data_IF_583328514249
#
_entry.id   IF_583328514249
#
_cell.length_a   1.000
_cell.length_b   1.000
_cell.length_c   1.000
_cell.angle_alpha   90.00
_cell.angle_beta   90.00
_cell.angle_gamma   90.00
#
_symmetry.space_group_name_H-M   'P 1'
#
loop_
_entity.id
_entity.type
_entity.pdbx_description
1 polymer ?
#
# COMPACT_ATOMS: atom_id res chain seq x y z
N UNK A 1 26.78 -73.81 -17.08
CA UNK A 1 26.95 -72.56 -18.39
C UNK A 1 27.25 -71.47 -16.84
N UNK A 2 28.22 -70.54 -17.19
CA UNK A 2 29.25 -69.06 -16.52
C UNK A 2 28.68 -68.52 -15.50
N UNK A 3 29.01 -68.61 -14.38
CA UNK A 3 29.91 -67.61 -13.79
C UNK A 3 30.15 -65.65 -14.59
N UNK A 4 30.16 -65.34 -13.67
CA UNK A 4 29.86 -63.74 -13.96
C UNK A 4 30.31 -62.83 -12.24
N UNK A 5 31.38 -63.11 -11.52
CA UNK A 5 31.34 -62.13 -10.28
C UNK A 5 32.38 -60.65 -11.17
N UNK A 6 32.49 -59.72 -10.30
CA UNK A 6 33.02 -58.49 -10.65
C UNK A 6 32.78 -57.74 -9.47
N UNK A 7 33.07 -57.98 -8.42
CA UNK A 7 34.45 -56.68 -7.43
C UNK A 7 34.23 -55.77 -7.27
N UNK A 8 34.62 -55.71 -5.48
CA UNK A 8 34.45 -54.28 -5.52
C UNK A 8 35.80 -53.26 -6.01
N UNK A 9 34.90 -51.96 -5.14
CA UNK A 9 36.23 -51.29 -5.26
C UNK A 9 35.46 -49.75 -4.12
N UNK A 10 35.97 -49.55 -2.87
CA UNK A 10 35.84 -49.07 -2.31
C UNK A 10 37.12 -47.73 -2.30
N UNK A 11 36.75 -46.99 -2.21
CA UNK A 11 37.62 -45.62 -2.32
C UNK A 11 37.46 -44.73 -0.95
N UNK A 12 38.50 -44.79 0.04
CA UNK A 12 38.42 -43.93 1.19
C UNK A 12 40.32 -42.98 0.95
N UNK A 13 40.12 -42.18 2.09
CA UNK A 13 41.40 -40.98 1.52
C UNK A 13 40.93 -39.79 1.10
N UNK A 14 40.95 -38.36 1.99
CA UNK A 14 41.52 -38.27 2.73
C UNK A 14 41.04 -37.19 3.10
N UNK A 15 41.29 -36.67 5.32
CA UNK A 15 40.88 -35.30 5.27
C UNK A 15 42.46 -34.66 4.99
N UNK A 16 42.42 -33.13 5.08
CA UNK A 16 43.60 -32.41 5.09
C UNK A 16 42.92 -31.06 6.41
N UNK A 17 43.23 -31.00 7.50
CA UNK A 17 42.89 -29.92 8.29
C UNK A 17 44.52 -29.40 8.10
N UNK A 18 44.22 -27.43 8.01
CA UNK A 18 44.96 -26.31 8.34
C UNK A 18 44.34 -25.30 8.42
N UNK A 19 44.06 -24.92 9.41
CA UNK A 19 45.02 -23.53 10.58
C UNK A 19 44.71 -22.51 10.58
N UNK A 20 44.04 -21.88 11.18
CA UNK A 20 44.18 -20.22 11.12
C UNK A 20 45.72 -19.45 11.24
N UNK A 21 45.92 -18.32 11.27
CA UNK A 21 46.56 -17.74 11.97
C UNK A 21 46.02 -16.45 12.88
N UNK A 22 46.04 -16.54 13.93
CA UNK A 22 45.92 -15.01 14.82
C UNK A 22 47.09 -14.02 14.73
N UNK A 23 46.80 -12.85 14.79
CA UNK A 23 47.71 -12.13 14.80
C UNK A 23 46.59 -11.04 15.45
N UNK A 24 47.59 -11.49 16.70
CA UNK A 24 47.70 -10.19 17.82
C UNK A 24 48.54 -8.59 17.14
N UNK A 25 47.98 -7.81 16.92
CA UNK A 25 48.95 -6.59 17.35
C UNK A 25 47.95 -5.28 18.45
N UNK A 26 48.67 -5.37 19.32
CA UNK A 26 48.82 -4.45 20.54
C UNK A 26 49.53 -3.10 20.02
N UNK A 27 49.11 -2.22 20.46
CA UNK A 27 49.68 -0.86 20.79
C UNK A 27 49.07 0.27 21.52
N UNK A 28 48.65 0.52 22.33
CA UNK A 28 48.72 1.44 23.41
C UNK A 28 49.39 2.38 22.52
N UNK A 29 48.65 3.75 22.53
CA UNK A 29 48.48 5.32 22.27
C UNK A 29 47.97 6.15 23.37
N UNK A 30 48.39 6.59 24.34
CA UNK A 30 48.12 7.50 24.99
C UNK A 30 48.63 8.87 24.89
N UNK A 31 47.67 9.77 23.76
CA UNK A 31 47.97 11.56 24.03
C UNK A 31 47.38 12.44 24.80
N UNK A 32 47.23 12.55 25.79
CA UNK A 32 47.03 13.86 26.53
C UNK A 32 46.38 15.02 25.53
N UNK A 33 44.84 15.00 26.39
CA UNK A 33 44.56 16.57 26.47
C UNK A 33 45.54 18.12 26.65
N UNK A 34 45.03 19.20 26.09
CA UNK A 34 45.41 20.19 26.72
C UNK A 34 43.89 20.71 26.91
N UNK A 35 43.92 22.10 28.19
CA UNK A 35 43.06 22.37 28.72
C UNK A 35 42.52 23.27 28.01
N UNK A 36 40.98 23.87 27.50
CA UNK A 36 40.83 24.89 27.06
C UNK A 36 39.45 25.29 27.72
N UNK A 37 39.41 26.58 28.58
CA UNK A 37 38.65 27.46 29.55
C UNK A 37 37.19 27.33 29.39
N UNK A 38 36.52 27.38 30.57
CA UNK A 38 35.12 27.12 30.21
C UNK A 38 34.25 28.46 29.74
N UNK A 39 33.30 28.28 28.94
CA UNK A 39 32.48 29.25 28.88
C UNK A 39 30.62 28.93 29.37
N UNK A 40 30.33 29.63 30.16
CA UNK A 40 29.15 29.12 30.74
C UNK A 40 28.32 29.63 30.25
N UNK A 41 27.07 28.78 29.59
CA UNK A 41 25.86 29.33 29.26
C UNK A 41 24.79 28.28 29.65
N UNK A 42 23.86 29.05 30.81
CA UNK A 42 23.31 28.38 31.46
C UNK A 42 22.23 28.12 30.71
N UNK A 43 21.61 26.77 30.46
CA UNK A 43 20.52 26.66 29.67
C UNK A 43 19.62 26.60 30.39
N UNK A 44 18.63 27.26 29.99
CA UNK A 44 16.99 27.44 30.39
C UNK A 44 16.46 25.91 30.44
N UNK A 45 15.18 26.03 31.94
CA UNK A 45 14.92 24.73 32.05
C UNK A 45 14.22 24.40 30.13
N UNK A 46 14.51 22.87 29.82
CA UNK A 46 14.65 22.17 28.79
C UNK A 46 13.14 21.65 29.49
N UNK A 47 11.70 22.21 28.99
CA UNK A 47 10.28 21.94 29.09
C UNK A 47 10.80 20.36 28.19
N UNK A 48 10.81 19.04 29.41
CA UNK A 48 10.89 17.75 28.58
C UNK A 48 9.72 17.85 28.33
N UNK A 49 9.54 18.37 27.06
CA UNK A 49 8.96 17.99 25.86
C UNK A 49 8.89 16.19 25.61
N UNK A 50 8.48 15.38 26.24
CA UNK A 50 8.58 13.77 26.43
C UNK A 50 8.30 13.91 24.96
N UNK A 51 9.64 13.96 24.08
CA UNK A 51 10.06 12.97 22.75
C UNK A 51 10.19 11.49 22.71
N UNK A 52 9.25 10.88 22.75
CA UNK A 52 9.15 9.64 22.71
C UNK A 52 8.81 9.63 21.55
N UNK A 53 10.09 9.29 20.33
CA UNK A 53 10.74 9.26 19.08
C UNK A 53 9.54 7.65 19.18
N UNK A 54 8.60 7.47 18.46
CA UNK A 54 8.19 6.47 18.25
C UNK A 54 8.88 5.69 17.26
N UNK A 55 8.70 4.24 17.91
CA UNK A 55 9.40 3.37 16.33
C UNK A 55 8.16 3.25 15.73
N UNK A 56 7.92 3.37 14.35
CA UNK A 56 6.37 3.18 13.47
C UNK A 56 6.15 1.79 14.35
N UNK A 57 4.61 1.94 13.37
CA UNK A 57 3.82 0.78 14.08
C UNK A 57 4.42 -0.52 14.03
N UNK A 58 5.21 -1.15 13.86
CA UNK A 58 5.47 -2.30 13.07
C UNK A 58 4.04 -3.64 14.05
N UNK A 59 3.73 -4.02 12.79
CA UNK A 59 2.78 -5.07 13.58
C UNK A 59 2.95 -6.23 14.43
N UNK A 60 1.65 -6.20 15.29
CA UNK A 60 1.52 -7.43 16.36
C UNK A 60 2.19 -8.51 15.98
N UNK A 61 2.57 -9.50 16.68
CA UNK A 61 2.64 -11.28 16.02
C UNK A 61 1.54 -11.98 15.85
N UNK A 62 0.32 -11.23 16.26
CA UNK A 62 -0.88 -11.84 14.95
C UNK A 62 -1.20 -11.44 14.27
N UNK A 63 -0.90 -9.77 13.61
CA UNK A 63 -1.09 -9.17 12.49
C UNK A 63 -0.12 -9.61 11.97
N UNK A 64 1.39 -9.99 12.02
CA UNK A 64 2.75 -10.39 11.21
C UNK A 64 1.66 -11.93 10.26
N UNK A 65 1.32 -12.65 11.53
CA UNK A 65 0.55 -14.23 10.96
C UNK A 65 -0.98 -14.41 10.51
N UNK A 66 -1.65 -13.08 10.37
CA UNK A 66 -2.17 -12.41 9.33
C UNK A 66 -2.13 -12.33 8.11
N UNK A 67 -0.77 -11.40 8.21
CA UNK A 67 -0.07 -11.24 6.72
C UNK A 67 0.59 -11.93 5.95
N UNK A 68 1.30 -13.08 6.88
CA UNK A 68 1.92 -14.04 6.22
C UNK A 68 0.67 -15.10 5.50
N UNK A 69 -0.11 -15.53 5.96
CA UNK A 69 -1.36 -16.23 5.57
C UNK A 69 -2.38 -15.65 4.78
N UNK A 70 -2.67 -14.55 4.30
CA UNK A 70 -3.16 -13.95 3.08
C UNK A 70 -1.76 -13.76 2.02
N UNK A 71 -0.69 -14.03 2.36
CA UNK A 71 -0.02 -14.08 0.99
C UNK A 71 0.47 -15.57 0.76
N UNK A 72 -0.49 -16.31 1.52
CA UNK A 72 -0.88 -17.93 1.00
C UNK A 72 0.61 -18.59 2.07
N UNK A 73 1.50 -18.03 2.62
CA UNK A 73 2.16 -18.51 3.56
C UNK A 73 1.61 -19.67 5.35
N UNK A 74 2.23 -20.68 5.10
CA UNK A 74 1.43 -21.04 6.25
C UNK A 74 2.80 -22.53 7.02
N UNK A 75 2.31 -22.87 7.88
CA UNK A 75 3.45 -24.15 8.39
C UNK A 75 4.71 -23.18 8.41
N UNK A 76 4.92 -22.33 9.60
CA UNK A 76 6.23 -21.98 10.03
C UNK A 76 6.81 -22.71 10.52
N UNK A 77 8.51 -22.94 10.28
CA UNK A 77 9.75 -23.62 10.74
C UNK A 77 10.55 -22.48 12.01
N UNK A 78 11.11 -22.68 12.49
CA UNK A 78 11.85 -21.45 13.26
C UNK A 78 13.09 -21.04 12.50
N UNK A 79 13.17 -20.64 11.21
CA UNK A 79 14.30 -20.39 10.56
C UNK A 79 13.56 -19.60 9.74
N UNK A 80 12.73 -19.52 9.45
CA UNK A 80 11.81 -18.41 9.18
C UNK A 80 11.40 -18.93 7.25
N UNK A 81 11.42 -20.59 7.06
CA UNK A 81 10.66 -21.20 6.45
C UNK A 81 9.22 -21.42 6.27
N UNK A 82 8.83 -21.79 5.25
CA UNK A 82 7.31 -21.76 5.10
C UNK A 82 6.78 -22.89 4.10
N UNK A 83 5.67 -23.22 4.24
CA UNK A 83 4.92 -24.02 3.05
C UNK A 83 4.20 -22.71 2.53
N UNK A 84 4.21 -22.47 1.02
CA UNK A 84 3.53 -21.77 0.20
C UNK A 84 2.00 -22.49 -0.40
N UNK A 85 1.38 -21.56 -0.63
CA UNK A 85 0.32 -22.55 -1.60
C UNK A 85 -0.08 -20.82 -1.95
N UNK A 86 0.02 -21.51 -3.60
CA UNK A 86 -0.39 -20.20 -4.36
C UNK A 86 -2.18 -20.10 -4.01
N UNK A 87 -2.65 -18.60 -3.94
CA UNK A 87 -3.86 -17.89 -3.22
C UNK A 87 -5.19 -18.37 -4.93
N UNK A 88 -4.51 -18.20 -5.73
CA UNK A 88 -5.32 -18.42 -7.03
C UNK A 88 -5.25 -19.70 -8.32
N UNK A 89 -4.33 -20.51 -7.47
CA UNK A 89 -4.10 -22.31 -8.28
C UNK A 89 -3.87 -22.91 -6.38
N UNK A 90 -4.60 -23.42 -5.99
CA UNK A 90 -4.69 -24.42 -4.65
C UNK A 90 -4.16 -25.29 -4.82
N UNK A 91 -3.78 -26.24 -6.19
CA UNK A 91 -2.97 -27.24 -6.11
C UNK A 91 -0.97 -27.03 -5.96
N UNK A 92 -1.01 -25.83 -6.51
CA UNK A 92 0.45 -24.72 -6.80
C UNK A 92 0.43 -25.15 -4.70
N UNK A 93 1.65 -25.88 -4.81
CA UNK A 93 2.46 -25.96 -3.31
C UNK A 93 3.72 -25.94 -3.25
N UNK A 94 4.33 -25.29 -2.70
CA UNK A 94 5.60 -25.29 -2.34
C UNK A 94 5.72 -25.59 -0.65
N UNK A 95 7.34 -26.19 -0.73
CA UNK A 95 7.30 -26.70 1.25
C UNK A 95 9.03 -25.64 1.19
N UNK A 96 9.38 -25.59 2.21
CA UNK A 96 10.66 -25.09 2.65
C UNK A 96 11.07 -24.01 1.41
N UNK A 97 10.09 -23.26 1.50
CA UNK A 97 10.47 -21.35 0.80
C UNK A 97 10.95 -20.47 2.20
N UNK A 98 11.58 -19.83 1.74
CA UNK A 98 12.03 -18.51 2.67
C UNK A 98 11.04 -17.33 2.28
N UNK A 99 10.53 -16.86 3.38
CA UNK A 99 9.48 -15.56 3.56
C UNK A 99 9.84 -14.99 4.26
N UNK A 100 9.71 -13.27 4.25
CA UNK A 100 9.69 -12.39 5.13
C UNK A 100 8.37 -11.43 5.08
N UNK A 101 8.10 -10.44 5.39
CA UNK A 101 7.28 -9.32 5.58
C UNK A 101 8.70 -7.97 5.33
N UNK A 102 8.88 -8.14 4.14
CA UNK A 102 9.61 -7.19 3.88
C UNK A 102 9.63 -5.27 4.29
N UNK A 103 8.31 -5.20 4.05
CA UNK A 103 8.33 -3.67 4.07
C UNK A 103 6.59 -3.70 5.21
N UNK A 104 6.24 -2.77 5.31
CA UNK A 104 4.96 -2.35 6.30
C UNK A 104 5.24 -0.76 6.19
N UNK A 105 3.80 0.12 5.14
CA UNK A 105 3.78 1.35 4.83
C UNK A 105 2.48 1.38 4.26
N UNK A 106 2.12 2.62 4.45
CA UNK A 106 0.78 3.12 2.99
C UNK A 106 1.57 3.37 1.76
N UNK A 107 1.24 2.61 0.99
CA UNK A 107 1.40 2.66 -0.43
C UNK A 107 0.66 3.47 -0.92
N UNK A 108 -0.79 3.82 -0.48
CA UNK A 108 -1.53 4.85 -1.65
C UNK A 108 -1.94 6.20 -1.02
N UNK A 109 -1.27 6.73 0.18
CA UNK A 109 -1.37 7.51 0.68
C UNK A 109 -2.95 7.85 1.17
N UNK A 110 -3.63 6.38 1.68
CA UNK A 110 -4.76 6.33 2.66
C UNK A 110 -5.54 6.29 4.01
N UNK A 111 -3.93 6.30 4.91
CA UNK A 111 -4.09 5.99 5.87
C UNK A 111 -4.05 4.48 6.54
N UNK A 112 -4.44 3.81 5.85
CA UNK A 112 -4.05 2.18 6.03
C UNK A 112 -2.83 1.44 5.90
N UNK A 113 -2.10 1.18 6.04
CA UNK A 113 -0.87 0.02 5.83
C UNK A 113 -0.57 -0.87 4.80
N UNK A 114 -0.65 -0.82 4.14
CA UNK A 114 0.05 -2.08 2.78
C UNK A 114 0.86 -2.83 3.60
N UNK A 115 1.01 -4.24 3.26
CA UNK A 115 2.26 -5.01 3.64
C UNK A 115 2.76 -5.83 2.71
N UNK A 116 4.55 -5.70 2.14
CA UNK A 116 5.13 -6.25 1.18
C UNK A 116 5.45 -7.56 1.64
N UNK A 117 4.75 -8.71 0.95
CA UNK A 117 6.15 -9.95 1.43
C UNK A 117 6.84 -10.78 0.36
N UNK A 118 7.80 -10.75 0.75
CA UNK A 118 8.76 -11.35 -0.36
C UNK A 118 9.23 -12.65 0.34
N UNK A 119 9.00 -13.52 -0.87
CA UNK A 119 9.58 -14.88 -0.99
C UNK A 119 10.61 -15.30 -1.89
N UNK A 120 11.78 -16.00 -1.44
CA UNK A 120 12.48 -17.38 -2.06
C UNK A 120 12.54 -18.70 -1.98
N UNK A 121 12.55 -19.14 -3.25
CA UNK A 121 12.81 -20.66 -3.38
C UNK A 121 12.85 -21.22 -4.53
N UNK A 122 14.04 -21.60 -4.96
CA UNK A 122 14.89 -22.08 -6.48
C UNK A 122 13.57 -22.92 -6.95
N UNK A 123 13.44 -23.96 -6.11
CA UNK A 123 12.27 -25.19 -6.20
C UNK A 123 10.76 -24.53 -6.84
N UNK A 124 10.62 -23.40 -6.54
CA UNK A 124 8.99 -22.90 -6.76
C UNK A 124 8.87 -21.68 -7.83
N UNK A 125 9.76 -20.94 -7.99
CA UNK A 125 10.57 -19.62 -8.50
C UNK A 125 11.54 -19.37 -9.75
N UNK A 126 11.96 -20.98 -9.20
CA UNK A 126 13.69 -20.60 -10.45
C UNK A 126 14.47 -20.08 -8.91
N UNK A 127 15.59 -19.98 -9.79
CA UNK A 127 17.00 -19.44 -9.28
C UNK A 127 17.28 -17.89 -9.52
N UNK A 128 17.35 -17.39 -8.34
CA UNK A 128 17.24 -15.60 -8.03
C UNK A 128 16.62 -15.11 -8.60
N UNK A 129 14.83 -15.99 -8.42
CA UNK A 129 13.79 -15.15 -8.72
C UNK A 129 12.95 -14.73 -7.13
N UNK A 130 12.52 -13.87 -6.60
CA UNK A 130 12.13 -13.72 -5.44
C UNK A 130 10.21 -13.79 -5.93
N UNK A 131 9.33 -14.17 -4.89
CA UNK A 131 8.20 -14.11 -5.55
C UNK A 131 7.76 -13.05 -4.39
N UNK A 132 6.96 -11.93 -4.66
CA UNK A 132 6.51 -10.68 -3.83
C UNK A 132 4.87 -10.64 -4.18
N UNK A 133 4.38 -10.30 -2.94
CA UNK A 133 2.88 -10.48 -2.89
C UNK A 133 2.60 -8.95 -2.01
N UNK A 134 2.18 -8.19 -2.78
CA UNK A 134 1.69 -6.64 -2.14
C UNK A 134 0.12 -7.14 -1.51
N UNK A 135 0.14 -6.84 -0.10
CA UNK A 135 -1.01 -6.80 0.34
C UNK A 135 -1.76 -5.69 1.22
N UNK A 136 -2.86 -5.80 1.23
CA UNK A 136 -3.46 -4.21 1.50
C UNK A 136 -4.60 -4.46 2.53
N UNK A 137 -5.32 -4.25 3.35
CA UNK A 137 -6.14 -3.89 4.31
C UNK A 137 -7.80 -3.52 3.98
N UNK A 138 -8.46 -4.83 4.36
CA UNK A 138 -9.79 -4.78 3.68
C UNK A 138 -10.57 -4.93 5.15
N UNK A 139 -12.33 -4.78 5.34
CA UNK A 139 -12.90 -5.40 6.42
C UNK A 139 -12.80 -6.68 6.82
N UNK A 140 -12.47 -7.40 6.04
CA UNK A 140 -12.20 -9.32 6.42
C UNK A 140 -10.76 -9.37 6.89
N UNK A 141 -10.01 -8.28 6.77
CA UNK A 141 -8.11 -8.35 7.22
C UNK A 141 -8.15 -7.77 6.25
N UNK A 142 -6.22 -8.66 5.58
CA UNK A 142 -5.64 -8.49 4.49
C UNK A 142 -5.78 -9.39 3.67
N UNK A 143 -5.70 -8.84 2.29
CA UNK A 143 -5.90 -9.31 0.61
C UNK A 143 -4.94 -9.06 0.07
N UNK A 144 -5.02 -10.22 -1.06
CA UNK A 144 -3.83 -9.88 -2.09
C UNK A 144 -4.29 -9.24 -3.03
N UNK A 145 -3.16 -7.95 -3.06
CA UNK A 145 -3.48 -6.94 -4.07
C UNK A 145 -3.01 -7.00 -5.48
N UNK A 146 -1.79 -8.26 -5.23
CA UNK A 146 -1.15 -8.27 -6.72
C UNK A 146 0.03 -9.25 -5.70
N UNK A 147 0.58 -10.23 -7.06
CA UNK A 147 1.76 -10.96 -6.90
C UNK A 147 2.51 -10.80 -7.75
N UNK A 148 3.80 -11.11 -7.72
CA UNK A 148 4.52 -11.52 -9.11
C UNK A 148 6.04 -12.16 -8.53
N UNK A 149 6.74 -12.01 -9.81
CA UNK A 149 7.78 -12.45 -9.99
C UNK A 149 8.89 -11.47 -10.19
N UNK A 150 10.26 -10.81 -9.18
CA UNK A 150 10.96 -10.20 -9.70
C UNK A 150 12.70 -11.07 -9.15
N UNK A 151 13.47 -10.51 -10.67
CA UNK A 151 14.85 -11.29 -10.19
C UNK A 151 15.38 -10.29 -9.17
N UNK A 152 16.17 -10.68 -8.37
CA UNK A 152 17.15 -10.35 -7.67
C UNK A 152 16.18 -8.89 -6.86
N UNK A 153 14.85 -8.98 -6.76
CA UNK A 153 13.85 -7.98 -5.64
C UNK A 153 14.12 -6.65 -6.21
N UNK A 154 14.31 -6.82 -7.71
CA UNK A 154 14.43 -5.25 -8.51
C UNK A 154 13.01 -5.05 -9.00
N UNK A 155 12.35 -4.19 -7.59
CA UNK A 155 11.38 -3.60 -8.16
C UNK A 155 11.02 -2.77 -7.65
N UNK A 156 10.07 -1.33 -8.17
CA UNK A 156 9.60 0.03 -7.38
C UNK A 156 8.49 0.25 -7.25
N UNK A 157 7.83 0.99 -5.97
CA UNK A 157 6.49 1.54 -6.42
C UNK A 157 6.88 3.35 -6.57
N UNK A 158 6.17 3.35 -7.48
CA UNK A 158 5.92 4.82 -8.06
C UNK A 158 4.53 5.33 -8.10
N UNK A 159 4.22 6.23 -6.56
CA UNK A 159 3.20 7.08 -7.06
C UNK A 159 2.36 7.75 -8.19
N UNK A 160 1.41 7.82 -8.45
CA UNK A 160 1.21 8.78 -9.40
C UNK A 160 -0.43 9.24 -9.38
N UNK A 161 -0.27 10.73 -9.19
CA UNK A 161 -1.28 11.52 -9.60
C UNK A 161 -3.03 11.37 -10.09
N UNK A 162 -3.90 10.36 -9.38
CA UNK A 162 -5.20 10.32 -9.91
C UNK A 162 -5.48 8.57 -9.90
N UNK A 163 -3.81 8.12 -9.78
CA UNK A 163 -4.46 6.61 -9.95
C UNK A 163 -4.58 6.12 -8.25
N UNK A 164 -4.76 5.26 -7.55
CA UNK A 164 -5.22 4.49 -6.10
C UNK A 164 -3.94 4.12 -5.81
N UNK A 165 -3.09 3.69 -6.80
CA UNK A 165 -2.17 2.86 -5.58
C UNK A 165 -1.10 3.08 -7.05
N UNK A 166 -0.02 3.35 -6.75
CA UNK A 166 1.06 3.55 -7.53
C UNK A 166 1.73 2.37 -8.74
N UNK A 167 2.10 2.95 -9.66
CA UNK A 167 3.14 2.19 -10.69
C UNK A 167 3.84 0.78 -10.40
N UNK A 168 3.69 -0.28 -10.53
CA UNK A 168 5.01 -1.17 -10.18
C UNK A 168 5.77 -1.49 -10.87
N UNK A 169 7.42 -0.96 -10.90
CA UNK A 169 7.75 -1.61 -11.78
C UNK A 169 8.78 -2.74 -11.08
N UNK A 170 9.23 -3.74 -12.32
CA UNK A 170 9.40 -5.15 -11.99
C UNK A 170 10.50 -5.30 -13.45
N UNK A 171 11.72 -5.32 -12.33
CA UNK A 171 13.08 -5.61 -13.50
C UNK A 171 13.15 -6.98 -13.66
N UNK A 172 13.30 -7.75 -14.61
CA UNK A 172 13.14 -9.10 -14.92
C UNK A 172 15.27 -9.21 -14.74
N UNK A 173 15.93 -8.57 -14.22
CA UNK A 173 17.48 -8.89 -14.10
C UNK A 173 18.52 -7.48 -13.72
N UNK A 174 19.38 -7.42 -14.56
CA UNK A 174 20.42 -6.45 -14.97
C UNK A 174 19.47 -5.26 -16.00
N UNK A 175 18.50 -5.28 -16.16
CA UNK A 175 17.98 -4.50 -17.33
C UNK A 175 18.40 -2.90 -16.70
N UNK A 176 18.73 -2.18 -17.49
CA UNK A 176 19.24 -0.75 -17.19
C UNK A 176 18.42 0.05 -18.05
N UNK A 177 17.52 0.94 -17.66
CA UNK A 177 16.39 2.25 -18.21
C UNK A 177 15.32 0.97 -18.00
N UNK A 178 14.49 1.31 -19.33
CA UNK A 178 12.81 1.19 -19.54
C UNK A 178 12.47 -0.20 -19.16
N UNK A 179 12.22 -0.52 -17.86
CA UNK A 179 11.73 -2.12 -17.45
C UNK A 179 10.30 -1.90 -18.06
N UNK A 180 9.59 -3.34 -17.62
CA UNK A 180 8.23 -3.00 -17.57
C UNK A 180 7.71 -3.08 -16.33
N UNK A 181 6.46 -2.37 -16.12
CA UNK A 181 5.05 -1.80 -15.14
C UNK A 181 4.32 -2.11 -14.76
N UNK A 182 3.64 -2.26 -13.47
CA UNK A 182 2.46 -2.72 -13.51
C UNK A 182 1.44 -1.51 -13.29
N UNK A 183 0.61 -1.23 -14.02
CA UNK A 183 -0.34 -0.40 -13.22
C UNK A 183 -1.57 -0.35 -13.09
N UNK A 184 -2.28 0.00 -11.65
CA UNK A 184 -3.73 -0.32 -11.28
C UNK A 184 -4.87 0.56 -12.29
N UNK A 185 -5.82 -0.03 -12.82
CA UNK A 185 -6.64 0.47 -13.98
C UNK A 185 -8.38 0.91 -12.78
N UNK A 186 -8.31 0.95 -11.29
CA UNK A 186 -9.22 1.29 -10.65
C UNK A 186 -9.87 0.06 -10.09
N UNK A 187 -9.60 -1.40 -10.70
CA UNK A 187 -10.12 -2.87 -9.76
C UNK A 187 -9.03 -3.28 -9.40
N UNK A 188 -7.30 -3.84 -10.39
CA UNK A 188 -6.61 -4.72 -10.99
C UNK A 188 -5.08 -3.76 -10.94
N UNK A 189 -4.01 -4.47 -11.02
CA UNK A 189 -3.13 -4.38 -11.78
C UNK A 189 -3.24 -5.17 -13.19
N UNK A 190 -2.90 -4.32 -14.35
CA UNK A 190 -2.33 -4.43 -15.56
C UNK A 190 -1.21 -4.35 -16.04
N UNK A 191 -0.44 -5.18 -17.35
CA UNK A 191 0.73 -4.24 -18.04
C UNK A 191 0.43 -2.34 -18.21
N UNK A 192 1.02 -2.09 -17.37
CA UNK A 192 1.48 -0.18 -18.25
C UNK A 192 2.59 0.04 -18.98
N UNK A 193 3.29 -1.02 -19.82
CA UNK A 193 3.67 -0.36 -20.33
C UNK A 193 5.68 -0.58 -19.65
N UNK A 194 6.40 0.21 -20.41
CA UNK A 194 8.19 0.54 -19.73
C UNK A 194 7.94 1.60 -18.97
N UNK A 195 8.68 1.65 -17.67
CA UNK A 195 9.29 2.67 -17.07
C UNK A 195 10.67 2.33 -16.82
N UNK A 196 10.97 3.58 -16.15
CA UNK A 196 13.03 3.87 -15.92
C UNK A 196 12.66 5.05 -14.61
N UNK A 197 13.17 4.39 -13.61
CA UNK A 197 12.99 4.80 -12.30
C UNK A 197 11.67 6.18 -11.93
N UNK A 198 10.59 5.27 -12.26
CA UNK A 198 9.14 6.33 -12.22
C UNK A 198 8.97 6.83 -13.40
N UNK A 199 10.13 6.82 -14.45
CA UNK A 199 9.82 7.76 -15.50
C UNK A 199 9.39 6.97 -16.75
N UNK A 200 8.14 7.29 -17.15
CA UNK A 200 7.31 6.62 -17.90
C UNK A 200 7.93 6.17 -19.25
N UNK A 201 8.24 5.63 -19.96
CA UNK A 201 8.79 5.59 -21.26
C UNK A 201 7.97 4.71 -22.27
N UNK A 202 7.13 4.31 -21.79
CA UNK A 202 6.28 3.96 -22.94
C UNK A 202 4.87 3.21 -22.38
N UNK A 203 3.60 3.78 -22.83
CA UNK A 203 2.56 3.43 -22.54
C UNK A 203 1.49 1.91 -23.29
N UNK A 204 1.61 1.05 -22.95
CA UNK A 204 0.25 0.20 -23.53
C UNK A 204 -0.88 0.46 -23.12
N UNK A 205 -1.53 0.42 -24.56
CA UNK A 205 -3.04 0.96 -25.20
C UNK A 205 -3.52 0.79 -23.31
N UNK A 206 -3.96 -0.04 -22.91
CA UNK A 206 -4.66 -0.49 -21.48
C UNK A 206 -3.78 0.35 -20.21
N UNK A 207 -2.67 0.42 -20.48
CA UNK A 207 -2.08 0.97 -19.53
C UNK A 207 -2.08 2.85 -19.69
N UNK A 208 -2.09 2.76 -20.65
CA UNK A 208 -2.69 4.66 -21.29
C UNK A 208 -4.19 4.70 -20.99
N UNK A 209 -4.72 3.59 -21.23
CA UNK A 209 -6.09 3.70 -20.47
C UNK A 209 -6.83 4.10 -19.13
N UNK A 210 -5.59 3.23 -18.63
CA UNK A 210 -5.85 3.21 -17.28
C UNK A 210 -4.97 4.24 -16.75
N UNK A 211 -4.01 4.96 -17.54
CA UNK A 211 -3.86 6.72 -17.15
C UNK A 211 -4.60 7.23 -17.47
N UNK A 212 -4.98 7.53 -18.18
CA UNK A 212 -6.36 8.36 -18.88
C UNK A 212 -7.35 8.66 -18.26
N UNK A 213 -7.62 7.42 -17.05
CA UNK A 213 -8.80 6.67 -16.37
C UNK A 213 -9.19 8.00 -15.28
N UNK A 214 -9.65 8.96 -15.54
CA UNK A 214 -10.38 10.01 -15.10
C UNK A 214 -11.75 9.99 -15.59
N UNK A 215 -11.75 9.24 -16.83
CA UNK A 215 -13.39 9.34 -17.66
C UNK A 215 -13.37 7.84 -17.58
N UNK A 216 -14.28 7.30 -17.01
CA UNK A 216 -14.70 5.76 -16.66
C UNK A 216 -15.67 6.10 -18.10
N UNK A 217 -15.75 4.82 -18.71
CA UNK A 217 -16.41 3.61 -20.01
C UNK A 217 -17.40 3.23 -18.61
N UNK A 218 -18.44 3.01 -19.41
CA UNK A 218 -19.90 2.92 -18.73
C UNK A 218 -20.04 1.61 -17.97
N UNK A 219 -20.85 1.48 -16.24
CA UNK A 219 -20.96 0.57 -15.87
C UNK A 219 -20.50 0.09 -14.76
N UNK A 220 -21.34 0.16 -13.68
CA UNK A 220 -21.21 -0.11 -12.46
C UNK A 220 -20.47 0.89 -11.51
N UNK A 221 -20.59 1.78 -11.05
CA UNK A 221 -19.99 2.32 -10.46
C UNK A 221 -19.48 2.51 -9.17
N UNK A 222 -18.06 2.28 -8.64
CA UNK A 222 -17.21 2.56 -7.09
C UNK A 222 -17.75 4.43 -7.05
N UNK A 223 -18.05 4.29 -6.29
CA UNK A 223 -18.12 5.79 -5.48
C UNK A 223 -17.22 6.69 -5.91
N UNK A 224 -17.75 8.45 -6.14
CA UNK A 224 -16.92 8.92 -6.95
C UNK A 224 -15.34 9.29 -5.66
N UNK A 225 -13.91 9.46 -6.43
CA UNK A 225 -13.28 9.48 -5.48
C UNK A 225 -12.71 10.56 -4.50
N UNK A 226 -13.63 10.90 -3.75
CA UNK A 226 -13.86 11.99 -2.77
C UNK A 226 -14.30 11.40 -1.44
N UNK A 227 -13.72 11.84 -0.10
CA UNK A 227 -14.15 11.76 0.78
C UNK A 227 -15.79 11.11 1.08
N UNK A 228 -16.13 10.44 2.21
CA UNK A 228 -17.50 10.23 2.61
C UNK A 228 -17.44 11.25 3.65
N UNK A 229 -18.90 11.85 3.85
CA UNK A 229 -19.18 12.60 5.25
C UNK A 229 -19.50 13.92 4.57
N UNK A 230 -19.00 15.10 5.32
CA UNK A 230 -19.51 16.13 5.39
C UNK A 230 -19.19 17.45 4.76
N UNK A 231 -19.83 17.98 3.63
CA UNK A 231 -19.44 19.17 3.10
C UNK A 231 -19.60 20.50 2.84
N UNK A 232 -19.09 21.44 3.16
CA UNK A 232 -19.72 22.86 3.42
C UNK A 232 -19.23 23.39 1.96
N UNK A 233 -20.67 23.92 1.39
CA UNK A 233 -21.00 24.58 0.13
C UNK A 233 -20.91 25.95 0.26
N UNK A 234 -20.08 26.81 -0.50
CA UNK A 234 -19.15 27.93 -0.90
C UNK A 234 -19.11 29.01 0.49
N UNK A 235 -18.55 28.21 1.97
CA UNK A 235 -18.01 28.73 2.95
C UNK A 235 -17.12 27.61 3.57
N UNK A 236 -16.31 28.16 4.47
CA UNK A 236 -15.78 27.67 5.15
C UNK A 236 -16.40 26.38 6.11
N UNK A 237 -15.54 25.17 6.48
CA UNK A 237 -16.15 24.27 7.31
C UNK A 237 -16.40 24.90 9.14
N UNK A 238 -15.87 25.84 9.26
CA UNK A 238 -16.11 26.73 11.02
C UNK A 238 -17.55 26.98 10.41
N UNK A 239 -17.85 27.91 9.04
CA UNK A 239 -19.00 28.70 9.06
C UNK A 239 -20.43 27.50 8.95
N UNK A 240 -20.09 26.33 8.25
CA UNK A 240 -20.97 25.49 7.71
C UNK A 240 -21.17 24.81 9.32
N UNK A 241 -20.31 24.66 10.22
CA UNK A 241 -20.74 24.11 11.66
C UNK A 241 -21.09 25.13 12.53
N UNK A 242 -21.31 26.33 12.11
CA UNK A 242 -21.61 27.02 12.96
C UNK A 242 -23.27 27.85 12.61
N UNK A 243 -23.38 27.62 11.28
CA UNK A 243 -24.98 27.16 10.91
C UNK A 243 -24.92 26.92 9.43
N UNK A 244 -25.70 26.00 9.66
CA UNK A 244 -25.34 24.24 8.38
C UNK A 244 -26.47 24.52 7.64
N UNK A 245 -27.61 25.80 8.00
CA UNK A 245 -28.60 25.73 6.82
C UNK A 245 -28.26 26.47 5.50
N UNK A 246 -28.29 25.25 4.41
CA UNK A 246 -28.73 25.71 3.33
C UNK A 246 -26.95 25.19 2.82
N UNK A 247 -25.94 25.55 3.76
CA UNK A 247 -24.59 25.34 3.25
C UNK A 247 -23.66 24.13 3.95
N UNK A 248 -24.26 22.88 4.81
CA UNK A 248 -24.31 21.55 4.74
C UNK A 248 -24.55 20.81 4.21
N UNK A 249 -24.36 20.23 3.56
CA UNK A 249 -23.99 18.52 2.86
C UNK A 249 -23.30 17.43 3.64
N UNK A 250 -24.30 16.18 3.50
CA UNK A 250 -23.52 14.91 3.52
C UNK A 250 -23.73 14.39 2.78
N UNK A 251 -22.49 13.34 2.11
CA UNK A 251 -22.39 12.58 0.98
C UNK A 251 -21.86 11.27 1.15
N UNK A 252 -22.44 10.44 0.64
CA UNK A 252 -21.90 8.73 0.49
C UNK A 252 -22.35 8.16 -0.58
N UNK A 253 -22.07 6.89 -0.06
CA UNK A 253 -22.80 5.42 -1.18
C UNK A 253 -24.22 5.66 -1.25
N UNK A 254 -24.43 5.46 -0.06
CA UNK A 254 -25.80 6.15 0.21
C UNK A 254 -27.01 7.07 0.23
N UNK A 255 -26.71 7.61 0.33
CA UNK A 255 -27.47 9.05 0.36
C UNK A 255 -26.28 10.37 -0.12
N UNK A 256 -27.13 11.16 -0.31
CA UNK A 256 -26.79 12.64 0.32
C UNK A 256 -27.83 13.70 0.70
N UNK A 257 -27.78 14.45 1.50
CA UNK A 257 -28.31 14.91 2.64
C UNK A 257 -28.16 16.58 2.75
N UNK A 258 -29.43 17.24 3.13
CA UNK A 258 -29.08 18.16 3.39
C UNK A 258 -30.26 18.82 4.56
N UNK A 259 -29.83 20.20 4.59
CA UNK A 259 -30.73 20.84 5.58
C UNK A 259 -33.10 20.55 5.14
N UNK A 260 -33.20 20.43 4.16
CA UNK A 260 -34.35 20.23 3.71
C UNK A 260 -34.74 18.54 3.52
N UNK A 261 -33.63 17.79 3.90
CA UNK A 261 -33.40 16.40 3.75
C UNK A 261 -32.70 15.55 3.49
N UNK A 262 -32.97 14.12 3.04
CA UNK A 262 -31.98 13.50 2.39
C UNK A 262 -32.41 12.05 1.06
N UNK A 263 -31.48 11.85 0.38
CA UNK A 263 -31.86 11.41 -1.06
C UNK A 263 -31.63 10.23 -0.87
N UNK A 264 -31.93 9.17 -0.95
CA UNK A 264 -30.85 7.77 -1.21
C UNK A 264 -30.50 7.86 -2.44
N UNK A 265 -29.73 7.41 -2.78
CA UNK A 265 -28.23 7.02 -3.91
C UNK A 265 -28.76 5.82 -4.27
N UNK A 266 -29.20 5.80 -5.75
CA UNK A 266 -29.93 4.62 -5.96
C UNK A 266 -28.64 3.67 -6.62
N UNK A 267 -27.67 4.77 -7.28
CA UNK A 267 -26.88 4.44 -8.21
C UNK A 267 -25.68 5.85 -8.42
N UNK A 268 -24.43 5.31 -8.84
CA UNK A 268 -23.12 6.49 -9.21
C UNK A 268 -23.15 6.12 -10.87
N UNK A 269 -23.30 6.90 -11.20
CA UNK A 269 -23.27 6.84 -12.80
C UNK A 269 -21.50 7.77 -12.84
N UNK A 270 -20.66 7.69 -13.73
CA UNK A 270 -19.21 8.58 -14.28
C UNK A 270 -19.90 9.06 -15.41
N UNK A 271 -19.81 10.16 -15.82
CA UNK A 271 -20.03 10.66 -16.74
C UNK A 271 -18.95 11.07 -17.95
N UNK A 272 -17.76 11.12 -17.03
CA UNK A 272 -16.41 11.33 -17.64
C UNK A 272 -16.11 12.77 -17.29
N UNK A 273 -14.86 13.00 -17.97
CA UNK A 273 -13.81 13.83 -17.37
C UNK A 273 -13.89 14.56 -15.44
N UNK A 274 -14.52 13.60 -14.82
CA UNK A 274 -13.93 13.91 -13.58
C UNK A 274 -15.66 14.33 -13.17
N UNK A 275 -16.75 14.24 -13.77
CA UNK A 275 -17.99 14.04 -13.44
C UNK A 275 -18.63 12.97 -13.06
N UNK A 276 -19.62 12.67 -12.27
CA UNK A 276 -20.24 11.52 -11.76
C UNK A 276 -21.83 12.30 -11.56
N UNK A 277 -22.81 11.89 -11.88
CA UNK A 277 -23.98 11.54 -11.69
C UNK A 277 -24.28 10.89 -10.56
N UNK A 278 -25.17 11.56 -9.42
CA UNK A 278 -25.74 10.96 -8.24
C UNK A 278 -27.45 10.05 -8.56
N UNK A 279 -27.94 8.92 -9.14
CA UNK A 279 -28.90 8.81 -9.41
C UNK A 279 -29.93 8.55 -8.08
N UNK A 280 -31.36 9.05 -8.02
CA UNK A 280 -31.92 8.98 -6.71
C UNK A 280 -31.86 10.57 -6.35
N UNK A 281 -30.89 10.97 -6.37
CA UNK A 281 -30.38 12.48 -6.18
C UNK A 281 -30.48 13.66 -6.69
N UNK A 282 -30.48 13.25 -8.24
CA UNK A 282 -30.21 14.03 -9.23
C UNK A 282 -29.55 15.14 -9.26
N UNK A 283 -28.27 14.83 -8.65
CA UNK A 283 -27.25 15.33 -8.60
C UNK A 283 -25.75 15.20 -9.23
N UNK A 284 -25.51 16.36 -9.85
CA UNK A 284 -23.83 15.94 -11.03
C UNK A 284 -22.66 16.47 -10.12
N UNK A 285 -21.69 15.93 -10.11
CA UNK A 285 -20.89 16.69 -9.41
C UNK A 285 -19.70 16.77 -10.30
N UNK A 286 -18.62 17.69 -10.25
CA UNK A 286 -16.94 17.53 -11.15
C UNK A 286 -16.33 17.71 -9.95
N UNK A 287 -15.38 16.41 -9.62
CA UNK A 287 -14.35 16.43 -8.39
C UNK A 287 -12.95 17.14 -9.34
N UNK A 288 -12.80 17.55 -8.29
CA UNK A 288 -11.61 18.88 -8.28
C UNK A 288 -10.63 17.96 -7.45
N UNK A 289 -10.66 17.25 -6.31
CA UNK A 289 -9.94 16.39 -5.68
C UNK A 289 -9.94 15.63 -4.75
N UNK A 290 -9.44 14.82 -3.32
CA UNK A 290 -10.81 14.10 -2.92
C UNK A 290 -11.07 14.72 -1.88
N UNK A 291 -11.02 16.15 -1.41
CA UNK A 291 -11.44 16.90 -0.64
C UNK A 291 -12.12 18.14 -0.72
N UNK A 292 -12.86 18.07 -2.22
CA UNK A 292 -13.37 19.41 -3.04
C UNK A 292 -13.97 18.79 -4.06
N UNK A 293 -14.86 18.86 -4.54
CA UNK A 293 -15.83 19.36 -6.01
C UNK A 293 -16.36 20.60 -6.44
N UNK A 294 -17.32 20.70 -7.60
CA UNK A 294 -17.96 21.43 -7.97
C UNK A 294 -19.25 20.92 -8.00
N UNK A 295 -20.77 21.43 -8.08
CA UNK A 295 -21.87 21.23 -8.62
C UNK A 295 -22.50 21.36 -9.84
N UNK A 296 -23.41 20.69 -10.56
CA UNK A 296 -23.62 21.46 -11.70
C UNK A 296 -24.18 23.30 -11.55
N UNK A 297 -24.54 23.43 -10.43
CA UNK A 297 -24.48 25.05 -10.43
C UNK A 297 -23.25 25.75 -10.30
N UNK A 298 -22.10 25.27 -10.06
CA UNK A 298 -20.79 25.14 -10.05
C UNK A 298 -20.66 26.07 -8.39
N UNK A 299 -21.56 25.72 -7.74
CA UNK A 299 -21.04 25.55 -5.95
C UNK A 299 -19.88 24.85 -5.93
N UNK A 300 -18.81 25.66 -5.21
CA UNK A 300 -17.72 24.94 -4.48
C UNK A 300 -17.96 23.99 -3.12
N UNK A 301 -18.02 22.61 -3.18
CA UNK A 301 -18.01 21.95 -1.96
C UNK A 301 -16.57 21.32 -1.34
N UNK A 302 -16.29 21.75 0.17
CA UNK A 302 -15.51 21.39 0.50
C UNK A 302 -15.24 20.33 1.80
N UNK A 303 -14.70 19.39 2.00
CA UNK A 303 -14.98 18.35 2.81
C UNK A 303 -14.87 18.61 4.25
N UNK A 304 -15.90 18.46 5.20
CA UNK A 304 -15.18 19.22 6.20
C UNK A 304 -14.70 17.85 7.52
N UNK A 305 -13.70 17.35 8.04
CA UNK A 305 -13.57 16.57 9.66
C UNK A 305 -14.67 16.34 10.10
N UNK A 306 -14.95 14.96 10.63
CA UNK A 306 -16.45 14.79 11.40
C UNK A 306 -16.70 15.38 12.29
N UNK A 307 -15.65 15.22 13.43
CA UNK A 307 -15.10 16.17 14.35
C UNK A 307 -15.14 17.69 14.15
N UNK A 308 -15.37 17.80 13.28
CA UNK A 308 -15.95 19.65 13.18
C UNK A 308 -17.26 20.05 13.35
N UNK A 309 -17.89 18.69 13.06
CA UNK A 309 -19.53 18.62 12.63
C UNK A 309 -19.91 18.74 14.09
N UNK A 310 -21.03 19.74 14.69
CA UNK A 310 -22.22 19.55 15.23
C UNK A 310 -22.71 18.12 15.77
N UNK A 311 -22.30 17.79 17.29
CA UNK A 311 -23.39 16.57 17.55
C UNK A 311 -24.27 16.56 16.86
N UNK A 312 -25.14 17.36 16.92
CA UNK A 312 -27.06 17.09 16.85
C UNK A 312 -26.64 16.70 15.02
N UNK A 313 -26.02 17.92 14.23
CA UNK A 313 -26.29 17.91 13.19
C UNK A 313 -26.16 16.67 12.42
N UNK A 314 -24.69 15.69 13.10
CA UNK A 314 -24.14 14.44 13.14
C UNK A 314 -25.34 13.34 13.09
N UNK A 315 -26.25 13.08 14.32
CA UNK A 315 -27.32 12.48 14.58
C UNK A 315 -28.93 12.77 13.59
N UNK A 316 -28.73 14.35 13.24
CA UNK A 316 -30.38 14.56 12.43
C UNK A 316 -29.78 14.04 10.98
N UNK A 317 -28.69 13.95 10.88
CA UNK A 317 -28.78 13.19 8.84
C UNK A 317 -27.83 11.92 9.01
N UNK A 318 -27.68 11.46 10.78
CA UNK A 318 -27.11 9.97 10.76
C UNK A 318 -28.07 8.99 10.97
N UNK A 319 -29.25 9.41 10.62
CA UNK A 319 -30.36 7.84 10.99
C UNK A 319 -31.62 7.87 10.32
N UNK A 320 -31.81 7.78 9.25
CA UNK A 320 -32.93 7.62 8.29
C UNK A 320 -34.13 7.01 8.76
N UNK A 321 -34.29 6.01 9.41
CA UNK A 321 -35.07 5.03 10.07
C UNK A 321 -36.27 5.43 10.55
N UNK A 322 -36.52 6.39 10.66
CA UNK A 322 -37.92 7.83 10.81
C UNK A 322 -38.52 8.58 10.39
N UNK A 323 -38.38 8.82 9.53
CA UNK A 323 -39.43 9.58 8.56
C UNK A 323 -39.65 9.37 6.82
#
# INVERSE_FOLDING_TARGET
>A
MSRGARALLATLLSLAACNSPSVANDSDETTSSPEGKAVSWQAAPRLEADSQIRPGPGLSAQERASVMRAAGFFNPQADSRWTWRDPDDAETLCEDVWAEIEEVRDLNDDGQLEAVVKADGDQCWGMNQHFVTVLHRTSGGWASLIAFQARFANYGFHPRPGIAWPDIEIASGEETGCVDFQRWNGSSYIDGGASDEGRVCALTPEGRAAGGAHAPAEGAAVFPPIEKGYYAIGVTCAEAAADPTGVLMYLDQARVASFDGGWRVQDVEALGGGRYRFRGADMVITVSSRTTFTDEHGDRHTHCPTGQIPRSEREDWGDLSGR
#
